data_IF_932525970787
#
_entry.id   IF_932525970787
#
_cell.length_a   1.000
_cell.length_b   1.000
_cell.length_c   1.000
_cell.angle_alpha   90.00
_cell.angle_beta   90.00
_cell.angle_gamma   90.00
#
_symmetry.space_group_name_H-M   'P 1'
#
loop_
_entity.id
_entity.type
_entity.pdbx_description
1 polymer ?
#
# COMPACT_ATOMS: atom_id res chain seq x y z
N UNK A 1 -26.95 28.66 -15.97
CA UNK A 1 -25.45 29.06 -14.84
C UNK A 1 -25.82 27.93 -13.52
N UNK A 2 -24.71 27.24 -13.50
CA UNK A 2 -25.01 26.75 -11.70
C UNK A 2 -26.35 26.05 -11.26
N UNK A 3 -26.08 24.87 -11.68
CA UNK A 3 -26.60 23.19 -11.04
C UNK A 3 -26.16 22.82 -9.73
N UNK A 4 -27.18 22.54 -9.07
CA UNK A 4 -27.08 21.36 -7.50
C UNK A 4 -27.05 19.73 -7.88
N UNK A 5 -26.55 18.84 -7.24
CA UNK A 5 -26.88 17.69 -7.01
C UNK A 5 -25.55 17.00 -6.89
N UNK A 6 -25.48 16.04 -5.47
CA UNK A 6 -26.34 15.14 -4.98
C UNK A 6 -25.28 14.65 -4.00
N UNK A 7 -25.71 14.18 -2.20
CA UNK A 7 -25.33 13.22 -1.81
C UNK A 7 -26.67 12.77 -0.98
N UNK A 8 -27.24 11.33 -2.09
CA UNK A 8 -28.21 10.34 -1.41
C UNK A 8 -27.63 10.10 -0.47
N UNK A 9 -28.14 10.19 1.26
CA UNK A 9 -27.90 9.19 2.12
C UNK A 9 -28.82 7.70 2.23
N UNK A 10 -28.18 6.60 1.90
CA UNK A 10 -28.85 5.71 2.75
C UNK A 10 -29.17 5.29 3.52
N UNK A 11 -30.16 4.54 4.49
CA UNK A 11 -30.56 4.70 5.45
C UNK A 11 -29.81 3.59 6.47
N UNK A 12 -28.69 4.51 7.26
CA UNK A 12 -28.27 3.48 8.49
C UNK A 12 -29.25 2.37 9.26
N UNK A 13 -29.02 1.33 9.02
CA UNK A 13 -29.64 0.34 10.26
C UNK A 13 -28.64 0.42 11.80
N UNK A 14 -29.07 0.55 12.78
CA UNK A 14 -29.28 0.40 14.01
C UNK A 14 -28.30 -0.73 14.80
N UNK A 15 -26.94 0.11 13.94
CA UNK A 15 -25.53 -0.44 15.09
C UNK A 15 -25.33 0.81 15.57
N UNK A 16 -24.76 0.93 17.00
CA UNK A 16 -24.15 1.51 17.89
C UNK A 16 -23.44 2.90 16.49
N UNK A 17 -23.53 4.15 17.16
CA UNK A 17 -22.61 4.66 16.08
C UNK A 17 -20.80 4.83 16.07
N UNK A 18 -20.32 4.93 15.62
CA UNK A 18 -18.96 5.04 15.46
C UNK A 18 -19.05 6.50 16.59
N UNK A 19 -17.81 6.50 17.47
CA UNK A 19 -17.80 7.35 18.66
C UNK A 19 -17.71 8.86 17.34
N UNK A 20 -18.46 10.21 17.70
CA UNK A 20 -18.64 11.00 17.01
C UNK A 20 -17.39 12.23 16.92
N UNK A 21 -16.42 11.50 17.56
CA UNK A 21 -15.06 12.52 17.50
C UNK A 21 -13.93 12.06 16.09
N UNK A 22 -14.81 10.89 15.32
CA UNK A 22 -13.28 10.75 14.55
C UNK A 22 -13.48 10.63 13.29
N UNK A 23 -14.15 11.29 12.85
CA UNK A 23 -14.75 11.37 11.28
C UNK A 23 -15.13 12.73 10.75
N UNK A 24 -15.43 14.01 11.18
CA UNK A 24 -15.45 15.18 10.62
C UNK A 24 -14.71 16.24 11.15
N UNK A 25 -14.14 16.13 12.14
CA UNK A 25 -13.61 17.27 13.22
C UNK A 25 -11.81 17.38 13.01
N UNK A 26 -10.74 16.51 12.78
CA UNK A 26 -9.48 16.52 13.26
C UNK A 26 -8.64 16.62 11.69
N UNK A 27 -8.56 16.33 10.96
CA UNK A 27 -8.36 16.36 9.45
C UNK A 27 -9.03 18.23 9.03
N UNK A 28 -10.00 18.68 9.31
CA UNK A 28 -10.67 20.30 9.35
C UNK A 28 -9.96 21.15 9.76
N UNK A 29 -9.61 20.48 11.09
CA UNK A 29 -9.02 21.55 12.24
C UNK A 29 -8.05 22.05 12.04
N UNK A 30 -6.90 20.69 11.24
CA UNK A 30 -5.33 21.35 10.68
C UNK A 30 -5.21 22.13 9.51
N UNK A 31 -6.51 22.66 8.86
CA UNK A 31 -6.41 22.78 7.66
C UNK A 31 -6.25 24.07 7.10
N UNK A 32 -6.44 25.46 8.16
CA UNK A 32 -6.39 26.31 7.87
C UNK A 32 -5.36 27.94 7.33
N UNK A 33 -4.30 27.81 8.58
CA UNK A 33 -3.33 28.62 8.43
C UNK A 33 -1.94 27.34 8.27
N UNK A 34 -1.76 26.21 8.58
CA UNK A 34 -0.75 25.40 8.47
C UNK A 34 -0.34 24.65 7.13
N UNK A 35 -1.80 25.13 6.48
CA UNK A 35 -1.87 24.05 5.35
C UNK A 35 -1.16 24.80 4.33
N UNK A 36 -0.58 26.16 4.07
CA UNK A 36 -0.03 26.95 2.81
C UNK A 36 1.58 26.47 3.27
N UNK A 37 2.12 26.82 4.77
CA UNK A 37 3.44 26.46 5.08
C UNK A 37 3.87 24.90 4.76
N UNK A 38 2.86 24.20 4.87
CA UNK A 38 2.74 22.74 4.52
C UNK A 38 2.60 22.22 3.24
N UNK A 39 1.84 23.00 2.25
CA UNK A 39 2.11 22.62 0.92
C UNK A 39 3.22 23.31 0.27
N UNK A 40 3.94 24.55 0.59
CA UNK A 40 5.56 24.86 0.80
C UNK A 40 6.51 24.13 0.76
N UNK A 41 5.90 23.19 1.65
CA UNK A 41 7.38 22.42 1.98
C UNK A 41 7.12 20.87 1.46
N UNK A 42 6.34 20.34 0.50
CA UNK A 42 6.04 19.40 -0.10
C UNK A 42 7.27 19.24 -1.22
N UNK A 43 7.97 20.17 -1.78
CA UNK A 43 9.06 20.12 -2.61
C UNK A 43 10.34 19.66 -1.70
N UNK A 44 9.91 18.47 -1.48
CA UNK A 44 11.41 17.98 -0.73
C UNK A 44 12.36 17.50 -2.50
N UNK A 45 13.27 18.24 -2.46
CA UNK A 45 14.15 18.22 -3.33
C UNK A 45 15.45 16.73 -3.42
N UNK A 46 14.23 15.71 -4.04
CA UNK A 46 15.28 14.33 -3.74
C UNK A 46 16.43 14.53 -4.60
N UNK A 47 17.53 14.20 -4.00
CA UNK A 47 18.75 13.76 -4.37
C UNK A 47 19.07 12.92 -5.59
N UNK A 48 19.27 12.76 -6.50
CA UNK A 48 19.83 11.52 -7.35
C UNK A 48 18.86 11.55 -8.56
N UNK A 49 19.39 10.75 -9.66
CA UNK A 49 19.15 10.82 -11.18
C UNK A 49 17.52 9.85 -11.16
N UNK A 50 16.51 10.18 -11.78
CA UNK A 50 15.41 9.91 -12.35
C UNK A 50 15.65 8.28 -12.96
N UNK A 51 14.88 7.46 -12.53
CA UNK A 51 15.01 6.15 -13.01
C UNK A 51 14.55 6.15 -14.60
N UNK A 52 15.50 5.42 -15.19
CA UNK A 52 15.16 5.08 -16.36
C UNK A 52 14.01 4.45 -17.07
N UNK A 53 13.77 4.21 -17.83
CA UNK A 53 12.35 3.77 -18.85
C UNK A 53 12.29 2.52 -18.93
N UNK A 54 14.03 1.64 -18.77
CA UNK A 54 13.92 0.31 -18.97
C UNK A 54 13.62 -0.35 -17.14
N UNK A 55 13.49 0.35 -15.80
CA UNK A 55 13.44 0.33 -14.63
C UNK A 55 12.23 0.52 -14.12
N UNK A 56 11.32 0.95 -14.75
CA UNK A 56 9.99 1.29 -14.56
C UNK A 56 9.07 0.24 -14.94
N UNK A 57 9.40 -0.11 -16.01
CA UNK A 57 8.29 -0.80 -17.08
C UNK A 57 8.17 -2.33 -15.66
N UNK A 58 8.38 -2.94 -14.99
CA UNK A 58 8.07 -4.37 -14.09
C UNK A 58 7.38 -3.69 -12.94
N UNK A 59 7.87 -2.26 -12.38
CA UNK A 59 6.70 -1.58 -11.91
C UNK A 59 5.22 -1.26 -12.22
N UNK A 60 5.31 -0.50 -13.58
CA UNK A 60 4.28 -0.27 -14.32
C UNK A 60 2.94 -1.66 -14.46
N UNK A 61 3.85 -2.64 -14.82
CA UNK A 61 2.88 -3.89 -14.72
C UNK A 61 2.52 -4.22 -13.95
N UNK A 62 3.57 -4.31 -12.38
CA UNK A 62 2.78 -4.52 -11.04
C UNK A 62 1.71 -3.57 -10.86
N UNK A 63 1.71 -2.50 -10.84
CA UNK A 63 0.99 -1.64 -10.91
C UNK A 63 -1.01 -1.90 -11.06
N UNK A 64 -0.29 -2.29 -12.53
CA UNK A 64 -1.29 -2.46 -13.35
C UNK A 64 -2.20 -3.68 -12.63
N UNK A 65 -0.80 -4.95 -12.01
CA UNK A 65 -1.82 -6.10 -11.47
C UNK A 65 -2.40 -6.27 -10.20
N UNK A 66 -2.02 -5.09 -9.49
CA UNK A 66 -2.35 -4.72 -7.91
C UNK A 66 -3.80 -3.83 -8.48
N UNK A 67 -4.02 -3.04 -9.16
CA UNK A 67 -5.69 -2.69 -9.75
C UNK A 67 -6.11 -3.64 -10.25
N UNK A 68 -6.17 -5.18 -10.89
CA UNK A 68 -6.97 -5.62 -11.34
C UNK A 68 -7.28 -7.10 -9.67
N UNK A 69 -6.56 -6.76 -8.81
CA UNK A 69 -6.24 -7.51 -7.74
C UNK A 69 -8.05 -7.27 -6.73
N UNK A 70 -8.12 -5.79 -7.35
CA UNK A 70 -10.03 -5.02 -6.71
C UNK A 70 -10.83 -5.79 -7.38
N UNK A 71 -11.10 -6.57 -8.88
CA UNK A 71 -12.07 -6.91 -9.76
C UNK A 71 -12.65 -8.05 -8.98
N UNK A 72 -14.21 -8.01 -9.10
CA UNK A 72 -14.74 -8.88 -8.55
C UNK A 72 -15.10 -10.62 -8.53
N UNK A 73 -14.26 -10.75 -9.21
CA UNK A 73 -14.33 -12.11 -10.88
C UNK A 73 -13.11 -12.62 -11.13
N UNK A 74 -12.66 -14.02 -11.54
CA UNK A 74 -11.82 -14.72 -12.04
C UNK A 74 -11.66 -14.31 -13.60
N UNK A 75 -12.98 -14.15 -14.05
CA UNK A 75 -13.37 -13.93 -15.48
C UNK A 75 -12.83 -12.15 -16.41
N UNK A 76 -12.91 -11.51 -15.25
CA UNK A 76 -13.20 -10.03 -15.30
C UNK A 76 -11.33 -10.10 -15.13
N UNK A 77 -11.14 -10.11 -14.30
CA UNK A 77 -9.11 -10.22 -14.02
C UNK A 77 -8.86 -11.28 -15.02
N UNK A 78 -9.51 -12.56 -15.98
CA UNK A 78 -8.63 -12.82 -17.21
C UNK A 78 -8.65 -12.05 -18.09
N UNK A 79 -10.08 -11.59 -18.88
CA UNK A 79 -10.22 -10.78 -19.54
C UNK A 79 -9.43 -9.39 -19.78
N UNK A 80 -9.05 -8.94 -18.27
CA UNK A 80 -8.03 -7.66 -18.09
C UNK A 80 -6.64 -8.75 -18.19
N UNK A 81 -6.34 -9.64 -18.31
CA UNK A 81 -4.76 -10.30 -18.13
C UNK A 81 -4.26 -10.51 -19.53
N UNK A 82 -5.68 -10.79 -19.96
CA UNK A 82 -5.51 -10.80 -21.87
C UNK A 82 -4.82 -9.48 -22.54
N UNK A 83 -5.48 -8.65 -21.78
CA UNK A 83 -4.83 -7.30 -22.41
C UNK A 83 -4.10 -6.85 -22.25
N UNK A 84 -2.99 -7.16 -20.73
CA UNK A 84 -1.90 -6.72 -20.24
C UNK A 84 -0.84 -7.62 -21.32
N UNK A 85 0.22 -7.10 -21.12
CA UNK A 85 1.89 -7.29 -21.57
C UNK A 85 1.53 -7.98 -22.87
N UNK A 86 0.87 -7.96 -23.86
CA UNK A 86 0.45 -8.91 -25.10
C UNK A 86 -0.24 -9.67 -24.89
N UNK A 87 -0.76 -10.20 -23.60
CA UNK A 87 -1.33 -11.67 -23.70
C UNK A 87 -0.70 -12.67 -22.73
N UNK A 88 0.43 -11.83 -22.39
CA UNK A 88 1.97 -13.12 -21.91
C UNK A 88 1.43 -13.41 -20.67
N UNK A 89 0.54 -13.42 -19.92
CA UNK A 89 -0.18 -13.47 -18.94
C UNK A 89 -1.21 -14.46 -18.64
N UNK A 90 -1.25 -15.65 -17.91
CA UNK A 90 -1.99 -16.08 -17.75
C UNK A 90 -2.29 -16.47 -16.28
N UNK A 91 -4.14 -16.16 -15.80
CA UNK A 91 -4.24 -16.35 -14.65
C UNK A 91 -4.25 -17.77 -14.01
N UNK A 92 -3.71 -18.28 -12.83
CA UNK A 92 -3.35 -19.62 -12.66
C UNK A 92 -5.13 -19.64 -11.45
N UNK A 93 -4.55 -19.02 -10.37
CA UNK A 93 -5.94 -18.79 -9.55
C UNK A 93 -6.32 -17.34 -8.99
N UNK A 94 -7.72 -16.95 -8.61
CA UNK A 94 -8.23 -15.83 -8.39
C UNK A 94 -8.73 -16.61 -7.26
N UNK A 95 -8.64 -16.02 -6.28
CA UNK A 95 -9.84 -16.00 -4.68
C UNK A 95 -10.20 -14.42 -4.34
N UNK A 96 -11.15 -14.57 -4.56
CA UNK A 96 -12.08 -13.24 -4.04
C UNK A 96 -12.78 -13.54 -3.10
N UNK A 97 -12.80 -11.99 -2.56
CA UNK A 97 -13.44 -11.68 -1.04
C UNK A 97 -14.47 -11.67 -1.06
N UNK A 98 -16.23 -12.73 -0.56
CA UNK A 98 -16.92 -12.66 -0.42
C UNK A 98 -17.29 -11.43 0.62
N UNK A 99 -17.55 -9.96 0.07
CA UNK A 99 -17.98 -8.73 0.45
C UNK A 99 -19.45 -9.30 1.37
N UNK A 100 -19.11 -9.56 2.90
CA UNK A 100 -20.30 -10.39 3.65
C UNK A 100 -20.94 -8.70 3.46
N UNK A 101 -22.01 -8.35 2.67
CA UNK A 101 -23.01 -7.81 2.35
C UNK A 101 -23.91 -7.28 3.79
N UNK A 102 -24.30 -8.52 4.72
CA UNK A 102 -24.92 -8.47 5.70
C UNK A 102 -23.97 -8.64 7.11
N UNK A 103 -24.22 -7.58 7.79
CA UNK A 103 -24.80 -7.86 9.01
C UNK A 103 -23.73 -8.49 9.83
N UNK A 104 -22.84 -9.12 9.52
CA UNK A 104 -21.89 -10.01 10.71
C UNK A 104 -20.72 -9.73 10.63
N UNK A 105 -20.20 -8.66 10.51
CA UNK A 105 -18.31 -8.32 10.17
C UNK A 105 -17.41 -8.75 11.87
N UNK A 106 -18.03 -8.78 12.77
CA UNK A 106 -17.76 -8.85 13.91
C UNK A 106 -16.99 -9.86 14.46
N UNK A 107 -17.26 -11.23 14.01
CA UNK A 107 -16.77 -11.93 14.39
C UNK A 107 -15.64 -13.44 13.45
N UNK A 108 -15.39 -13.32 12.51
CA UNK A 108 -13.80 -13.77 12.06
C UNK A 108 -13.77 -12.44 10.75
N UNK A 109 -12.42 -12.04 10.84
CA UNK A 109 -11.86 -11.48 9.20
C UNK A 109 -11.87 -12.03 8.66
N UNK A 110 -12.15 -11.70 7.36
CA UNK A 110 -12.48 -12.52 6.41
C UNK A 110 -10.92 -12.66 5.47
N UNK A 111 -10.56 -13.65 4.77
CA UNK A 111 -9.61 -13.94 4.67
C UNK A 111 -9.26 -13.04 3.39
N UNK A 112 -8.05 -12.52 2.73
CA UNK A 112 -7.45 -11.69 1.92
C UNK A 112 -7.83 -11.68 0.44
N UNK A 113 -8.40 -11.21 -0.35
CA UNK A 113 -8.22 -11.53 -1.67
C UNK A 113 -7.15 -11.34 -2.27
N UNK A 114 -6.90 -12.08 -3.22
CA UNK A 114 -5.56 -12.57 -3.86
C UNK A 114 -5.78 -12.77 -5.12
N UNK A 115 -4.85 -12.83 -6.27
CA UNK A 115 -4.53 -13.23 -8.24
C UNK A 115 -3.65 -14.01 -7.89
N UNK A 116 -3.16 -15.05 -8.60
CA UNK A 116 -1.56 -15.84 -9.13
C UNK A 116 -1.98 -16.26 -10.23
N UNK A 117 -1.29 -15.05 -11.33
CA UNK A 117 -0.27 -15.04 -12.61
C UNK A 117 0.87 -15.69 -12.95
N UNK A 118 0.74 -16.67 -14.07
CA UNK A 118 2.07 -17.28 -14.70
C UNK A 118 2.50 -15.82 -15.95
N UNK A 119 3.68 -15.68 -15.87
CA UNK A 119 4.01 -14.85 -17.14
C UNK A 119 4.61 -15.87 -18.35
N UNK A 120 4.96 -16.01 -19.33
CA UNK A 120 5.25 -16.88 -20.70
C UNK A 120 6.84 -16.90 -20.22
N UNK A 121 7.95 -16.61 -19.35
CA UNK A 121 8.70 -16.57 -18.93
C UNK A 121 9.20 -17.14 -17.61
N UNK A 122 7.90 -17.64 -17.57
CA UNK A 122 7.73 -18.74 -16.40
C UNK A 122 7.79 -17.74 -14.42
N UNK A 123 8.00 -16.06 -14.66
CA UNK A 123 7.38 -15.75 -13.56
C UNK A 123 6.30 -15.72 -12.88
N UNK A 124 6.15 -16.02 -11.97
CA UNK A 124 4.81 -15.48 -11.00
C UNK A 124 4.62 -14.95 -9.98
N UNK A 125 3.31 -14.20 -10.57
CA UNK A 125 2.61 -13.15 -9.75
C UNK A 125 1.99 -13.30 -8.54
N UNK A 126 2.29 -13.20 -7.37
CA UNK A 126 1.15 -13.38 -6.29
C UNK A 126 0.51 -11.91 -5.94
N UNK A 127 -0.51 -11.56 -5.95
CA UNK A 127 -1.26 -10.22 -6.11
C UNK A 127 -2.09 -9.91 -4.93
N UNK A 128 -1.82 -9.19 -3.98
CA UNK A 128 -3.29 -8.77 -2.94
C UNK A 128 -4.32 -7.53 -3.19
N UNK A 129 -5.21 -7.95 -2.95
CA UNK A 129 -5.78 -6.61 -3.17
C UNK A 129 -6.00 -5.67 -1.71
N UNK A 130 -5.42 -4.53 -1.59
CA UNK A 130 -5.95 -3.26 -0.50
C UNK A 130 -7.32 -3.54 0.12
N UNK A 131 -7.72 -2.51 0.85
CA UNK A 131 -9.21 -2.57 1.07
C UNK A 131 -9.61 -1.50 0.27
N UNK A 132 -10.70 -1.59 0.11
CA UNK A 132 -11.65 -0.29 -1.09
C UNK A 132 -12.21 1.13 -0.15
N UNK A 133 -12.05 1.26 1.51
CA UNK A 133 -12.35 2.11 2.01
C UNK A 133 -11.55 2.60 2.99
N UNK A 134 -10.89 3.52 2.98
CA UNK A 134 -9.97 4.66 3.72
C UNK A 134 -10.40 5.03 5.27
N UNK A 135 -11.80 4.84 5.32
CA UNK A 135 -12.28 4.78 7.25
C UNK A 135 -11.43 3.42 7.68
N UNK A 136 -11.90 2.13 6.64
CA UNK A 136 -11.64 0.97 7.07
C UNK A 136 -9.70 1.00 7.44
N UNK A 137 -9.18 0.86 6.51
CA UNK A 137 -7.70 1.29 7.08
C UNK A 137 -7.38 2.35 8.10
N UNK A 138 -8.34 2.73 8.82
CA UNK A 138 -7.57 3.73 10.13
C UNK A 138 -8.06 3.22 11.06
N UNK A 139 -9.37 1.54 11.18
CA UNK A 139 -9.69 0.83 11.95
C UNK A 139 -9.01 -0.16 12.27
N UNK A 140 -8.91 -0.68 11.15
CA UNK A 140 -7.68 -1.86 10.76
C UNK A 140 -5.76 -1.21 11.43
N UNK A 141 -5.50 -0.30 10.90
CA UNK A 141 -4.40 0.28 11.50
C UNK A 141 -4.52 0.44 13.21
N UNK A 142 -4.95 0.36 13.80
CA UNK A 142 -5.19 0.44 15.34
C UNK A 142 -4.93 -1.03 16.23
N UNK A 143 -4.87 -2.33 14.97
CA UNK A 143 -4.16 -3.43 15.30
C UNK A 143 -3.27 -3.13 16.33
N UNK A 144 -3.39 -3.66 17.70
CA UNK A 144 -1.72 -3.99 18.25
C UNK A 144 -0.62 -4.94 17.56
N UNK A 145 0.48 -5.22 17.52
CA UNK A 145 2.00 -5.94 17.28
C UNK A 145 1.63 -7.08 17.09
N UNK A 146 1.76 -8.19 16.84
CA UNK A 146 1.65 -9.81 17.47
C UNK A 146 3.30 -9.75 16.65
N UNK A 147 3.82 -11.49 17.14
CA UNK A 147 5.51 -11.40 17.21
C UNK A 147 6.63 -10.33 15.83
N UNK A 148 6.45 -9.00 16.21
CA UNK A 148 6.97 -8.42 15.64
C UNK A 148 6.20 -7.77 13.65
N UNK A 149 4.81 -8.56 14.10
CA UNK A 149 4.24 -7.48 12.49
C UNK A 149 3.23 -6.65 13.15
N UNK A 150 2.42 -6.55 12.01
CA UNK A 150 0.82 -5.60 12.69
C UNK A 150 0.24 -7.14 12.47
N UNK A 151 -1.04 -7.32 13.87
CA UNK A 151 -1.92 -8.81 14.13
C UNK A 151 -2.57 -8.74 12.60
N UNK A 152 -3.24 -7.73 11.90
CA UNK A 152 -4.38 -8.11 11.06
C UNK A 152 -3.73 -8.25 10.00
N UNK A 153 -2.47 -8.29 9.45
CA UNK A 153 -1.74 -8.17 8.09
C UNK A 153 -1.30 -9.71 8.46
N UNK A 154 -0.64 -10.17 9.93
CA UNK A 154 -0.10 -11.52 9.90
C UNK A 154 -1.29 -12.47 10.11
N UNK A 155 -2.57 -12.69 10.73
CA UNK A 155 -3.46 -13.06 10.61
C UNK A 155 -4.53 -13.69 9.56
N UNK A 156 -3.95 -12.41 8.11
CA UNK A 156 -4.83 -12.44 6.88
C UNK A 156 -4.15 -13.17 6.22
N UNK A 157 -2.34 -13.17 6.42
CA UNK A 157 -1.59 -13.74 5.79
C UNK A 157 -1.67 -15.43 6.16
N UNK A 158 -1.50 -15.86 7.00
CA UNK A 158 -1.71 -16.97 8.02
C UNK A 158 -3.06 -17.65 7.16
N UNK A 159 -3.87 -17.19 7.21
CA UNK A 159 -5.11 -17.33 6.73
C UNK A 159 -5.38 -18.05 5.45
N UNK A 160 -4.53 -17.51 4.78
CA UNK A 160 -4.26 -17.91 3.15
C UNK A 160 -4.17 -19.00 2.41
N UNK A 161 -4.54 -20.36 3.67
CA UNK A 161 -3.81 -21.48 2.89
C UNK A 161 -4.18 -22.28 1.56
N UNK A 162 -5.15 -21.41 1.16
CA UNK A 162 -5.49 -21.99 -0.59
C UNK A 162 -4.42 -21.35 -1.28
N UNK A 163 -3.60 -20.17 -1.16
CA UNK A 163 -2.75 -19.68 -1.72
C UNK A 163 -1.20 -20.35 -1.08
N UNK A 164 -1.10 -20.68 0.07
CA UNK A 164 0.16 -21.07 0.79
C UNK A 164 0.03 -22.98 -0.18
N UNK A 165 -0.96 -23.70 -0.22
CA UNK A 165 -0.85 -24.94 -1.30
C UNK A 165 -0.11 -24.60 -2.84
N UNK A 166 -1.39 -23.49 -3.34
CA UNK A 166 -0.75 -23.12 -4.62
C UNK A 166 0.59 -22.63 -4.50
N UNK A 167 1.32 -22.02 -3.56
CA UNK A 167 2.40 -21.90 -4.20
C UNK A 167 3.39 -22.72 -3.57
N UNK A 168 3.54 -24.04 -2.56
CA UNK A 168 3.89 -24.86 -2.30
C UNK A 168 4.13 -25.86 -3.98
N UNK A 169 3.09 -25.91 -4.91
CA UNK A 169 3.21 -26.34 -6.17
C UNK A 169 4.06 -25.97 -7.25
N UNK A 170 3.38 -24.58 -7.22
CA UNK A 170 3.75 -23.79 -8.44
C UNK A 170 5.47 -23.50 -8.29
N UNK A 171 6.10 -23.12 -7.42
CA UNK A 171 7.55 -22.79 -6.68
C UNK A 171 8.47 -23.22 -7.15
N UNK A 172 7.95 -24.86 -7.50
CA UNK A 172 9.06 -26.10 -7.93
C UNK A 172 9.70 -25.78 -9.25
N UNK A 173 8.79 -24.80 -9.85
CA UNK A 173 9.28 -24.63 -11.37
C UNK A 173 8.99 -22.83 -11.93
N UNK A 174 10.00 -22.20 -10.70
CA UNK A 174 9.87 -20.99 -10.85
C UNK A 174 11.20 -20.50 -10.47
N UNK A 175 11.55 -19.22 -11.56
CA UNK A 175 12.65 -19.30 -11.04
C UNK A 175 12.83 -17.77 -10.65
N UNK A 176 11.73 -16.58 -10.68
CA UNK A 176 11.11 -15.59 -9.63
C UNK A 176 10.20 -15.14 -9.84
N UNK A 177 9.97 -15.19 -8.42
CA UNK A 177 8.53 -14.62 -7.59
C UNK A 177 8.33 -13.53 -7.60
N UNK A 178 7.62 -12.72 -7.83
CA UNK A 178 6.80 -11.24 -8.03
C UNK A 178 5.53 -11.47 -6.25
N UNK A 179 6.33 -10.60 -5.32
CA UNK A 179 4.88 -10.38 -4.81
C UNK A 179 4.52 -9.17 -4.42
N UNK A 180 2.97 -8.73 -4.75
CA UNK A 180 2.67 -7.43 -4.99
C UNK A 180 1.66 -7.08 -4.28
N UNK A 181 1.49 -5.89 -4.17
CA UNK A 181 -0.23 -5.40 -3.90
C UNK A 181 -0.18 -3.47 -3.83
N UNK A 182 -1.22 -3.07 -3.63
CA UNK A 182 -1.58 -1.87 -3.32
C UNK A 182 -2.05 -1.63 -2.20
N UNK A 183 -1.81 -0.56 -1.30
CA UNK A 183 -2.74 0.14 0.16
C UNK A 183 -2.09 -1.01 0.94
N UNK A 184 -2.93 -1.74 1.89
CA UNK A 184 -3.17 -3.22 2.37
C UNK A 184 -2.17 -4.22 1.85
N UNK A 185 -2.77 -4.04 0.67
CA UNK A 185 -2.57 -5.52 0.06
C UNK A 185 -1.01 -5.62 -0.15
N UNK A 186 -0.11 -4.29 0.00
CA UNK A 186 1.43 -4.46 -0.34
C UNK A 186 1.94 -5.02 0.85
N UNK A 187 1.32 -4.08 1.80
CA UNK A 187 1.26 -4.82 3.79
C UNK A 187 1.49 -6.38 4.03
N UNK A 188 0.16 -7.08 3.52
CA UNK A 188 0.25 -8.30 3.26
C UNK A 188 1.01 -9.08 2.48
N UNK A 189 2.14 -8.15 0.95
CA UNK A 189 2.69 -9.12 0.56
C UNK A 189 4.08 -9.13 1.19
N UNK A 190 4.66 -7.81 2.08
CA UNK A 190 5.45 -7.96 2.42
C UNK A 190 5.76 -8.94 4.03
N UNK A 191 4.28 -9.04 4.68
CA UNK A 191 4.01 -9.79 5.63
C UNK A 191 4.42 -11.40 5.14
N UNK A 192 3.61 -11.78 4.39
CA UNK A 192 3.52 -13.13 3.91
C UNK A 192 4.85 -13.60 3.72
N UNK A 193 6.06 -13.02 3.07
CA UNK A 193 7.40 -13.18 2.94
C UNK A 193 8.13 -12.81 3.94
N UNK A 194 8.07 -11.78 4.96
CA UNK A 194 8.59 -11.60 6.18
C UNK A 194 8.03 -12.35 6.99
N UNK A 195 6.81 -13.20 7.29
CA UNK A 195 6.58 -13.91 8.57
C UNK A 195 7.35 -15.73 7.83
N UNK A 196 7.66 -15.78 7.02
CA UNK A 196 8.46 -16.96 6.41
C UNK A 196 7.29 -17.91 5.86
N UNK A 197 5.77 -17.36 5.23
CA UNK A 197 4.97 -18.00 4.59
C UNK A 197 5.26 -18.44 3.34
N UNK A 198 6.19 -17.31 2.59
CA UNK A 198 6.43 -18.38 1.17
C UNK A 198 7.06 -19.59 1.33
N UNK A 199 6.89 -20.56 0.64
CA UNK A 199 7.86 -22.12 0.96
C UNK A 199 8.82 -21.56 0.17
N UNK A 200 10.14 -22.59 1.28
CA UNK A 200 11.72 -22.11 0.60
C UNK A 200 11.94 -22.78 -0.87
N UNK A 201 12.29 -22.20 -1.75
CA UNK A 201 12.70 -21.96 -2.94
C UNK A 201 14.15 -21.73 -3.45
N UNK A 202 14.53 -22.04 -4.78
CA UNK A 202 15.54 -21.33 -5.34
C UNK A 202 14.98 -19.99 -6.12
N UNK A 203 13.83 -19.72 -5.97
CA UNK A 203 13.11 -18.57 -6.22
C UNK A 203 14.08 -17.14 -6.66
N UNK A 204 14.06 -16.72 -7.46
CA UNK A 204 14.59 -14.79 -7.26
C UNK A 204 12.95 -14.53 -6.38
N UNK A 205 13.01 -13.95 -5.65
CA UNK A 205 12.17 -13.14 -4.96
C UNK A 205 12.34 -11.36 -5.25
N UNK A 206 11.00 -11.07 -5.83
CA UNK A 206 11.00 -9.55 -5.68
C UNK A 206 9.82 -9.08 -4.78
N UNK A 207 9.71 -7.96 -4.00
CA UNK A 207 8.31 -7.57 -4.03
C UNK A 207 8.49 -6.05 -4.35
N UNK A 208 6.83 -5.46 -4.77
CA UNK A 208 6.48 -4.44 -5.06
C UNK A 208 5.28 -3.83 -4.33
N UNK A 209 5.32 -2.93 -3.71
CA UNK A 209 4.41 -1.99 -2.96
C UNK A 209 3.79 -1.02 -3.59
N UNK A 210 2.96 -0.56 -3.07
CA UNK A 210 2.38 0.37 -3.73
C UNK A 210 1.16 1.66 -2.62
N UNK A 211 1.60 2.08 -1.98
CA UNK A 211 1.08 2.84 -1.29
C UNK A 211 0.59 2.16 0.21
N UNK A 212 1.75 1.49 0.43
CA UNK A 212 1.40 0.52 1.46
C UNK A 212 1.98 0.76 2.56
N UNK A 213 1.54 0.50 3.91
CA UNK A 213 2.01 1.45 5.45
C UNK A 213 2.60 0.05 5.90
N UNK A 214 3.44 0.65 6.92
CA UNK A 214 4.39 -0.40 7.60
C UNK A 214 4.19 -1.49 7.81
N UNK A 215 4.71 -2.78 7.66
CA UNK A 215 3.55 -4.13 8.10
C UNK A 215 4.61 -4.36 9.43
N UNK A 216 5.51 -3.84 9.54
CA UNK A 216 6.66 -4.32 10.66
C UNK A 216 6.38 -3.82 12.01
N UNK A 217 7.18 -4.34 13.17
CA UNK A 217 6.77 -3.56 14.52
C UNK A 217 8.53 -3.72 14.49
N UNK A 218 8.96 -2.70 15.19
CA UNK A 218 10.39 -2.05 15.18
C UNK A 218 11.36 -2.54 14.45
N UNK A 219 11.54 -4.01 13.81
CA UNK A 219 12.17 -4.41 13.24
C UNK A 219 12.07 -5.11 11.80
N UNK A 220 12.64 -5.09 10.88
CA UNK A 220 12.76 -5.69 9.44
C UNK A 220 13.13 -7.39 9.91
N UNK A 221 11.90 -8.11 9.66
CA UNK A 221 12.06 -9.39 9.60
C UNK A 221 13.34 -10.08 9.12
N UNK A 222 14.17 -11.05 8.93
CA UNK A 222 15.61 -11.44 8.45
C UNK A 222 15.07 -12.31 6.98
N UNK A 223 13.57 -12.88 7.20
CA UNK A 223 13.31 -13.54 5.74
C UNK A 223 13.14 -12.48 4.74
N UNK A 224 13.26 -11.15 5.26
CA UNK A 224 13.39 -10.83 3.66
C UNK A 224 14.52 -10.46 3.10
N UNK A 225 16.11 -10.85 4.09
CA UNK A 225 17.12 -10.77 3.34
C UNK A 225 17.26 -11.81 2.17
N UNK A 226 17.77 -11.14 1.27
CA UNK A 226 18.05 -11.68 -0.11
C UNK A 226 16.88 -11.48 -1.23
N UNK A 227 15.76 -11.04 -0.68
CA UNK A 227 14.59 -10.39 -1.76
C UNK A 227 14.95 -8.95 -2.46
N UNK A 228 14.26 -8.41 -3.31
CA UNK A 228 14.51 -7.66 -3.91
C UNK A 228 12.75 -6.61 -3.36
N UNK A 229 13.17 -5.63 -2.60
CA UNK A 229 11.81 -5.02 -2.21
C UNK A 229 12.13 -3.45 -2.98
N UNK A 230 10.89 -3.42 -3.60
CA UNK A 230 10.71 -1.90 -3.89
C UNK A 230 9.09 -1.34 -3.93
N UNK A 231 9.21 -0.09 -2.88
CA UNK A 231 8.00 0.42 -2.12
C UNK A 231 7.92 1.71 -2.73
N UNK A 232 7.09 2.08 -3.49
CA UNK A 232 6.47 3.09 -3.62
C UNK A 232 5.60 4.19 -3.20
N UNK A 233 5.83 5.40 -3.49
CA UNK A 233 5.37 6.39 -2.81
C UNK A 233 4.67 7.78 -3.95
N UNK A 234 3.44 7.46 -4.01
CA UNK A 234 3.05 8.42 -5.02
C UNK A 234 2.93 10.12 -4.26
N UNK A 235 3.37 11.14 -4.88
CA UNK A 235 2.78 12.38 -4.36
C UNK A 235 3.00 12.39 -2.65
N UNK A 236 1.46 12.90 -1.81
CA UNK A 236 1.29 13.12 -0.58
C UNK A 236 0.46 12.00 -0.17
N UNK A 237 0.53 10.72 -0.65
CA UNK A 237 -0.48 9.63 -0.59
C UNK A 237 -0.37 8.99 0.84
N UNK A 238 -1.45 9.20 2.25
CA UNK A 238 -1.44 9.72 3.16
C UNK A 238 -0.89 7.66 3.95
N UNK A 239 -1.42 6.91 3.64
CA UNK A 239 -1.68 5.37 3.84
C UNK A 239 -0.28 5.01 3.92
N UNK A 240 1.61 5.16 3.07
CA UNK A 240 2.64 4.64 3.46
C UNK A 240 2.65 5.42 4.94
N UNK A 241 2.43 6.65 5.34
CA UNK A 241 2.50 7.22 6.08
C UNK A 241 2.20 7.18 7.29
N UNK A 242 0.78 6.82 7.31
CA UNK A 242 0.23 6.31 8.93
C UNK A 242 1.37 5.69 10.06
N UNK A 243 1.26 4.49 9.52
CA UNK A 243 2.60 3.74 10.53
C UNK A 243 3.78 4.24 10.51
N UNK A 244 4.32 4.15 11.50
CA UNK A 244 6.10 4.65 11.32
C UNK A 244 6.49 6.12 11.58
N UNK A 245 5.36 6.98 11.49
CA UNK A 245 5.57 8.50 11.75
C UNK A 245 5.32 8.78 13.30
N UNK A 246 6.26 10.10 13.17
CA UNK A 246 6.71 10.24 14.81
C UNK A 246 5.00 11.24 14.78
N UNK A 247 3.85 10.72 15.25
CA UNK A 247 2.64 11.43 15.80
C UNK A 247 3.07 12.32 16.77
N UNK A 248 4.01 12.30 17.82
CA UNK A 248 3.93 12.67 19.13
C UNK A 248 3.85 13.87 19.21
N UNK A 249 3.85 14.80 18.09
CA UNK A 249 3.83 16.48 18.40
C UNK A 249 2.48 16.46 18.51
N UNK A 250 1.30 15.75 17.37
CA UNK A 250 -0.33 15.65 17.16
C UNK A 250 -0.45 15.38 19.00
N UNK A 251 0.49 14.36 19.10
CA UNK A 251 -0.50 13.06 20.33
C UNK A 251 -0.16 14.40 21.99
N UNK A 252 0.85 14.89 21.48
CA UNK A 252 0.78 15.88 22.95
C UNK A 252 0.24 17.32 22.89
N UNK A 253 -0.53 17.82 21.58
CA UNK A 253 -1.52 18.79 21.48
C UNK A 253 -2.89 18.53 21.87
N UNK A 254 -3.05 17.37 21.40
CA UNK A 254 -4.79 16.73 21.43
C UNK A 254 -4.90 16.07 23.27
N UNK A 255 -4.02 15.56 23.77
CA UNK A 255 -3.42 15.36 25.73
C UNK A 255 -4.09 16.91 26.01
N UNK A 256 -3.96 18.05 25.82
CA UNK A 256 -4.60 19.24 26.19
C UNK A 256 -5.97 19.16 26.60
N UNK A 257 -6.34 18.29 25.81
CA UNK A 257 -8.10 18.21 24.91
C UNK A 257 -8.68 16.74 26.23
N UNK A 258 -8.21 15.82 26.59
CA UNK A 258 -8.53 14.96 27.33
C UNK A 258 -8.48 14.36 28.45
N UNK A 259 -9.31 13.45 29.00
CA UNK A 259 -9.33 12.96 30.21
C UNK A 259 -7.94 12.18 30.48
N UNK A 260 -7.10 12.36 31.40
CA UNK A 260 -5.60 11.91 31.70
C UNK A 260 -5.80 10.27 31.31
N UNK A 261 -6.92 9.39 32.18
CA UNK A 261 -7.33 8.08 31.78
C UNK A 261 -7.17 7.51 30.18
N UNK A 262 -7.79 8.20 29.11
CA UNK A 262 -7.73 8.35 27.82
C UNK A 262 -6.79 8.57 27.31
N UNK A 263 -5.98 9.83 28.04
CA UNK A 263 -4.30 10.38 27.03
C UNK A 263 -3.45 9.24 27.67
N UNK A 264 -3.34 8.52 29.02
CA UNK A 264 -2.40 7.39 28.68
C UNK A 264 -2.79 6.59 27.59
N UNK A 265 -3.61 5.95 27.66
CA UNK A 265 -4.14 4.81 26.59
C UNK A 265 -3.53 5.17 25.26
N UNK A 266 -4.25 6.78 24.82
CA UNK A 266 -3.85 7.07 23.33
C UNK A 266 -2.14 7.60 23.23
N UNK A 267 -1.50 7.76 24.37
CA UNK A 267 -0.18 7.71 24.23
C UNK A 267 0.57 6.65 23.86
N UNK A 268 -0.22 5.50 24.58
CA UNK A 268 0.59 4.12 24.32
C UNK A 268 0.43 3.55 23.06
N UNK A 269 -0.55 4.13 22.51
CA UNK A 269 -1.35 3.52 21.16
C UNK A 269 -0.11 4.35 20.13
N UNK A 270 -0.41 5.54 20.53
CA UNK A 270 0.47 6.49 19.51
C UNK A 270 1.54 6.00 19.31
N UNK A 271 2.17 5.56 20.46
CA UNK A 271 4.03 5.29 20.88
C UNK A 271 3.82 3.81 20.14
N UNK A 272 3.08 3.16 19.83
CA UNK A 272 2.76 1.43 19.17
C UNK A 272 3.11 1.81 17.74
N UNK A 273 1.83 3.18 17.14
CA UNK A 273 1.82 3.03 16.04
C UNK A 273 3.35 3.97 15.20
N UNK A 274 3.97 4.91 16.00
CA UNK A 274 5.30 5.25 15.80
C UNK A 274 6.22 4.52 15.73
N UNK A 275 6.41 3.13 16.14
CA UNK A 275 7.27 2.16 16.30
C UNK A 275 7.18 1.36 15.28
N UNK A 276 6.18 1.03 14.27
CA UNK A 276 6.21 0.45 13.20
C UNK A 276 7.03 0.57 11.88
N UNK A 277 7.76 0.13 11.27
CA UNK A 277 8.85 0.31 10.40
C UNK A 277 8.73 -0.84 8.88
N UNK A 278 9.01 0.35 7.88
CA UNK A 278 8.98 -0.46 6.32
C UNK A 278 10.44 -1.14 6.28
N UNK A 279 9.97 -2.00 5.00
CA UNK A 279 11.74 -2.94 5.06
C UNK A 279 12.71 -1.61 4.98
N UNK A 280 13.84 -1.72 5.51
CA UNK A 280 14.86 -1.51 5.64
C UNK A 280 15.91 -2.19 5.81
N UNK A 281 16.07 -3.04 4.63
CA UNK A 281 17.41 -3.81 4.25
C UNK A 281 18.26 -3.74 3.02
N UNK A 282 19.31 -4.14 2.63
CA UNK A 282 20.32 -3.86 1.77
C UNK A 282 19.77 -4.09 0.09
N UNK A 283 18.78 -4.54 0.10
CA UNK A 283 18.01 -4.48 -1.50
C UNK A 283 16.95 -3.51 -1.17
N UNK A 284 16.30 -3.13 0.12
CA UNK A 284 14.93 -2.30 -0.26
C UNK A 284 15.17 -1.08 -0.80
N UNK A 285 14.64 -0.88 -1.19
CA UNK A 285 14.55 0.75 -2.15
C UNK A 285 13.35 1.35 -2.03
N UNK A 286 12.88 2.36 -1.41
CA UNK A 286 11.86 3.45 -1.82
C UNK A 286 11.95 4.48 -2.46
N UNK A 287 11.06 4.42 -3.87
CA UNK A 287 10.55 4.97 -5.04
C UNK A 287 9.46 6.11 -4.25
N UNK A 288 10.07 7.52 -5.17
CA UNK A 288 8.98 8.71 -4.68
C UNK A 288 8.95 8.45 -6.18
N UNK A 289 7.24 8.99 -6.50
CA UNK A 289 6.99 9.57 -7.87
C UNK A 289 6.62 10.47 -7.45
N UNK A 290 7.01 12.10 -8.38
CA UNK A 290 6.61 13.08 -8.12
C UNK A 290 5.46 13.08 -9.30
N UNK A 291 4.46 13.90 -8.29
CA UNK A 291 2.83 14.27 -9.27
C UNK A 291 2.87 15.42 -10.19
N UNK A 292 3.96 16.57 -10.12
CA UNK A 292 3.87 17.42 -10.32
C UNK A 292 5.01 17.00 -11.58
N UNK A 293 6.12 16.54 -11.48
CA UNK A 293 7.29 16.48 -12.53
C UNK A 293 6.71 15.32 -13.54
N UNK A 294 6.13 14.70 -13.23
CA UNK A 294 6.36 13.26 -13.32
C UNK A 294 7.67 12.13 -12.98
N UNK A 295 8.68 12.43 -12.28
CA UNK A 295 9.92 12.16 -12.67
C UNK A 295 9.44 10.51 -10.94
N UNK A 296 9.96 9.76 -11.60
CA UNK A 296 10.19 8.66 -10.57
C UNK A 296 12.08 8.50 -9.99
N UNK A 297 11.96 8.36 -8.79
CA UNK A 297 13.17 8.60 -8.12
C UNK A 297 13.27 7.62 -6.65
N UNK A 298 14.75 6.96 -6.84
CA UNK A 298 15.28 6.01 -5.60
C UNK A 298 15.36 7.23 -4.46
N UNK A 299 14.77 7.32 -3.76
CA UNK A 299 14.79 8.06 -1.88
C UNK A 299 16.08 7.16 -1.48
N UNK A 300 17.04 8.46 -1.02
CA UNK A 300 18.24 8.20 -0.20
C UNK A 300 18.08 7.69 0.99
N UNK A 301 18.49 6.78 1.83
CA UNK A 301 18.04 6.21 2.71
C UNK A 301 17.85 7.38 4.13
N UNK A 302 18.59 7.79 4.35
CA UNK A 302 18.65 9.15 4.98
C UNK A 302 17.00 9.98 4.89
N UNK A 303 17.04 10.00 3.65
CA UNK A 303 15.55 10.59 3.38
C UNK A 303 14.17 10.21 3.75
N UNK A 304 14.21 8.85 4.20
CA UNK A 304 13.36 8.11 4.01
C UNK A 304 12.31 7.88 5.20
N UNK A 305 12.52 8.43 6.47
CA UNK A 305 12.07 8.96 7.22
C UNK A 305 10.96 10.12 7.00
N UNK A 306 11.72 11.38 6.59
CA UNK A 306 11.27 12.32 6.01
C UNK A 306 10.21 12.35 5.15
N UNK A 307 10.41 12.08 4.44
CA UNK A 307 9.33 11.27 3.08
C UNK A 307 8.54 10.73 3.18
N UNK A 308 8.51 9.60 4.19
CA UNK A 308 7.30 8.49 5.04
C UNK A 308 6.79 9.63 6.37
N UNK A 309 6.82 10.69 6.71
CA UNK A 309 6.75 11.38 7.39
C UNK A 309 5.35 12.08 7.53
N UNK A 310 3.89 12.00 8.49
CA UNK A 310 2.52 12.13 8.13
C UNK A 310 2.81 13.56 8.12
N UNK A 311 3.01 14.16 7.97
CA UNK A 311 3.37 15.96 7.30
C UNK A 311 3.56 16.16 5.83
N UNK A 312 3.79 15.30 5.19
CA UNK A 312 4.22 15.38 3.89
C UNK A 312 2.58 14.78 3.25
N UNK A 313 1.43 13.96 3.95
CA UNK A 313 0.09 13.67 3.43
C UNK A 313 -0.90 14.82 3.95
N UNK A 314 -0.76 15.88 4.52
CA UNK A 314 -1.76 16.99 5.04
C UNK A 314 -1.94 17.75 3.94
N UNK A 315 -1.85 17.09 2.29
CA UNK A 315 -2.89 18.13 1.02
C UNK A 315 -3.77 17.27 0.97
N UNK A 316 -4.58 18.33 -0.10
CA UNK A 316 -6.14 18.04 0.05
C UNK A 316 -5.94 16.68 -0.88
N UNK A 317 -4.98 16.40 -1.44
CA UNK A 317 -4.60 15.27 -2.96
C UNK A 317 -4.38 14.00 -2.19
N UNK A 318 -3.83 13.77 -0.82
CA UNK A 318 -3.37 12.71 -0.20
C UNK A 318 -4.46 11.40 -0.54
N UNK A 319 -5.62 12.15 -0.80
CA UNK A 319 -6.29 10.37 -0.68
C UNK A 319 -6.41 10.59 -2.78
N UNK A 320 -6.43 10.94 -2.78
CA UNK A 320 -6.41 10.78 -4.56
C UNK A 320 -5.29 10.29 -5.06
N UNK A 321 -3.81 10.38 -4.21
CA UNK A 321 -2.86 10.17 -4.97
C UNK A 321 -2.58 8.67 -4.23
N UNK A 322 -3.34 8.37 -3.51
CA UNK A 322 -3.29 6.71 -2.93
C UNK A 322 -3.47 5.90 -4.24
N UNK A 323 -4.80 6.08 -5.04
CA UNK A 323 -5.69 5.78 -6.29
C UNK A 323 -4.37 5.78 -7.94
N UNK A 324 -3.61 7.14 -7.40
CA UNK A 324 -3.59 7.50 -9.24
C UNK A 324 -1.53 6.87 -9.28
N UNK A 325 -1.12 5.48 -8.71
CA UNK A 325 -0.13 4.71 -8.65
C UNK A 325 -0.02 4.59 -9.94
N UNK A 326 -0.52 3.78 -10.99
CA UNK A 326 -0.39 3.48 -12.29
C UNK A 326 -0.23 4.59 -13.17
N UNK A 327 -1.24 5.60 -13.06
CA UNK A 327 -1.27 6.82 -13.66
C UNK A 327 -0.02 7.55 -13.40
N UNK A 328 0.17 7.44 -12.51
CA UNK A 328 1.69 7.66 -11.74
C UNK A 328 3.18 7.24 -12.78
N UNK A 329 3.45 6.43 -12.72
CA UNK A 329 4.02 5.29 -13.60
C UNK A 329 3.97 5.46 -14.81
N UNK A 330 2.72 5.43 -15.38
CA UNK A 330 2.54 5.71 -16.90
C UNK A 330 3.76 7.36 -17.36
N UNK A 331 3.35 8.37 -16.42
CA UNK A 331 3.72 9.05 -16.70
C UNK A 331 5.15 9.77 -16.49
N UNK A 332 5.66 8.17 -15.33
CA UNK A 332 7.13 8.17 -15.39
C UNK A 332 8.08 7.71 -16.51
N UNK A 333 7.02 6.64 -17.03
CA UNK A 333 7.15 5.95 -18.07
C UNK A 333 8.00 6.95 -19.48
N UNK A 334 6.69 7.65 -19.28
CA UNK A 334 6.84 8.34 -20.72
C UNK A 334 8.34 9.53 -20.21
N UNK A 335 8.21 10.21 -19.53
CA UNK A 335 9.28 11.21 -18.65
C UNK A 335 10.32 10.72 -19.30
N UNK A 336 10.68 9.55 -18.43
CA UNK A 336 11.66 8.69 -18.74
C UNK A 336 12.49 8.87 -20.65
N UNK A 337 11.45 8.35 -21.06
CA UNK A 337 11.80 8.14 -22.02
C UNK A 337 12.03 8.93 -23.23
N UNK A 338 11.34 10.02 -22.75
CA UNK A 338 11.96 11.51 -23.79
C UNK A 338 12.73 11.80 -23.49
N UNK A 339 13.65 11.92 -22.16
CA UNK A 339 14.65 12.26 -22.22
C UNK A 339 15.73 11.49 -22.25
N UNK A 340 15.56 10.09 -22.65
CA UNK A 340 16.40 9.09 -23.53
C UNK A 340 16.78 9.12 -25.14
N UNK A 341 15.38 9.94 -25.51
CA UNK A 341 15.26 10.02 -26.74
C UNK A 341 14.42 8.89 -27.45
N UNK A 342 13.32 8.12 -26.20
CA UNK A 342 12.76 6.97 -26.91
C UNK A 342 11.18 7.45 -27.22
N UNK A 343 10.65 7.06 -28.30
CA UNK A 343 9.65 6.83 -29.11
C UNK A 343 8.81 5.65 -27.86
N UNK A 344 7.68 6.26 -27.10
CA UNK A 344 6.71 4.71 -26.12
C UNK A 344 5.47 5.09 -26.53
N UNK A 345 5.01 3.53 -27.25
CA UNK A 345 3.70 3.22 -26.95
C UNK A 345 3.77 2.56 -25.41
N UNK A 346 3.41 3.03 -24.81
CA UNK A 346 2.52 2.49 -23.67
C UNK A 346 1.59 1.02 -23.68
N UNK A 347 2.02 -0.22 -23.49
CA UNK A 347 1.46 -0.83 -23.03
C UNK A 347 -0.10 -1.11 -23.03
#
# INVERSE_FOLDING_TARGET
>A
MLSALFLAAAPLSKADPPHPWLADGWLSALAGGARRALEAAVDVPLPGAPLKHAQLQLPLLCSQLADLAYEETAAAVEAALARLAGGSLTLLQFHGQRLLRDEVWYKEPAAAQWLVARAADGTLFVVFRGTSSLPDILHDLQTMPCDGFHRGFLRMAERCTPLHELLRQQLKHTDHLVLVGHSLGGALALTLLGAGLVPPSAARITVMTYGSPAPFHRTCPSALRGAKVRSFVYGADVVPRLLGSDISLLAKTLERFSDEQTAQQRSAMLKTLSEYVHADHDDARLVFINPNTGDARVVPRRLIQRLLHIHQAVSSNAVMHHSEYTRGLQRAIRRAAAREGKDVDLL
#
